data_IF_975542526059
#
_entry.id   IF_975542526059
#
_cell.length_a   1.000
_cell.length_b   1.000
_cell.length_c   1.000
_cell.angle_alpha   90.00
_cell.angle_beta   90.00
_cell.angle_gamma   90.00
#
_symmetry.space_group_name_H-M   'P 1'
#
loop_
_entity.id
_entity.type
_entity.pdbx_description
1 polymer ?
#
# COMPACT_ATOMS: atom_id res chain seq x y z
N UNK A 1 -13.99 11.72 6.38
CA UNK A 1 -13.04 10.82 6.72
C UNK A 1 -14.12 9.88 7.17
N UNK A 2 -13.54 8.60 6.62
CA UNK A 2 -14.72 7.66 7.43
C UNK A 2 -13.29 6.86 7.80
N UNK A 3 -12.55 6.63 8.85
CA UNK A 3 -11.94 5.75 9.74
C UNK A 3 -12.50 4.38 9.28
N UNK A 4 -11.91 3.49 7.78
CA UNK A 4 -11.48 1.86 8.20
C UNK A 4 -11.03 1.31 9.66
N UNK A 5 -11.28 1.01 11.04
CA UNK A 5 -10.62 0.55 11.72
C UNK A 5 -11.09 -1.44 11.18
N UNK A 6 -9.68 -1.70 10.58
CA UNK A 6 -10.01 -3.15 10.63
C UNK A 6 -10.71 -3.87 11.30
N UNK A 7 -11.59 -4.04 11.64
CA UNK A 7 -11.82 -5.13 12.44
C UNK A 7 -12.06 -6.51 12.09
N UNK A 8 -11.40 -7.62 12.52
CA UNK A 8 -11.64 -8.77 12.19
C UNK A 8 -12.16 -9.83 13.42
N UNK A 9 -12.81 -10.18 13.20
CA UNK A 9 -14.04 -11.40 14.16
C UNK A 9 -14.04 -12.57 13.80
N UNK A 10 -13.42 -13.40 14.96
CA UNK A 10 -13.02 -14.82 14.74
C UNK A 10 -14.52 -15.05 15.59
N UNK A 11 -14.78 -16.56 14.89
CA UNK A 11 -16.06 -17.93 15.32
C UNK A 11 -15.39 -19.03 15.39
N UNK A 12 -15.71 -19.56 16.75
CA UNK A 12 -15.20 -20.99 16.70
C UNK A 12 -16.19 -21.78 17.22
N UNK A 13 -16.24 -23.10 17.14
CA UNK A 13 -17.00 -24.42 17.19
C UNK A 13 -18.13 -23.89 16.64
N UNK A 14 -19.67 -24.26 17.63
CA UNK A 14 -20.93 -23.57 17.01
C UNK A 14 -21.22 -22.32 16.14
N UNK A 15 -20.69 -21.84 16.77
CA UNK A 15 -20.78 -20.23 15.72
C UNK A 15 -20.17 -20.05 14.27
N UNK A 16 -18.72 -20.65 14.36
CA UNK A 16 -17.82 -21.46 13.25
C UNK A 16 -18.67 -22.10 12.46
N UNK A 17 -19.78 -22.89 12.70
CA UNK A 17 -20.60 -23.87 11.96
C UNK A 17 -21.96 -23.36 11.70
N UNK A 18 -22.08 -22.23 12.21
CA UNK A 18 -23.82 -21.22 11.55
C UNK A 18 -22.95 -20.57 10.78
N UNK A 19 -21.50 -20.13 10.23
CA UNK A 19 -21.21 -19.22 9.41
C UNK A 19 -20.93 -20.08 8.23
N UNK A 20 -20.04 -20.82 8.24
CA UNK A 20 -19.62 -22.01 7.67
C UNK A 20 -19.57 -23.81 8.16
N UNK A 21 -20.53 -24.31 7.32
CA UNK A 21 -20.80 -25.61 7.56
C UNK A 21 -20.02 -26.45 7.88
N UNK A 22 -19.25 -27.67 8.69
CA UNK A 22 -18.46 -28.29 9.04
C UNK A 22 -17.04 -27.27 9.53
N UNK A 23 -17.37 -26.10 9.37
CA UNK A 23 -15.74 -24.98 10.29
C UNK A 23 -15.88 -25.39 11.81
N UNK A 24 -14.26 -25.42 11.79
CA UNK A 24 -13.72 -25.11 13.92
C UNK A 24 -13.77 -23.60 13.95
N UNK A 25 -12.90 -23.12 13.11
CA UNK A 25 -12.81 -22.13 13.13
C UNK A 25 -13.44 -20.96 11.86
N UNK A 26 -13.79 -19.49 12.00
CA UNK A 26 -14.30 -18.95 10.46
C UNK A 26 -13.89 -17.36 11.04
N UNK A 27 -12.80 -16.98 10.37
CA UNK A 27 -12.31 -15.13 10.84
C UNK A 27 -13.25 -14.43 9.35
N UNK A 28 -14.01 -13.72 9.67
CA UNK A 28 -14.48 -11.76 9.06
C UNK A 28 -14.14 -11.01 9.09
N UNK A 29 -13.38 -10.46 7.90
CA UNK A 29 -12.86 -8.97 8.01
C UNK A 29 -13.92 -7.72 6.66
N UNK A 30 -13.78 -6.53 7.28
CA UNK A 30 -14.16 -5.80 6.25
C UNK A 30 -13.91 -5.74 4.80
N UNK A 31 -13.19 -6.40 4.20
CA UNK A 31 -12.50 -6.47 2.93
C UNK A 31 -13.51 -7.01 2.04
N UNK A 32 -14.29 -7.97 2.40
CA UNK A 32 -15.26 -8.64 1.70
C UNK A 32 -15.93 -9.46 2.35
N UNK A 33 -17.27 -9.69 1.33
CA UNK A 33 -18.48 -10.53 2.42
C UNK A 33 -18.54 -12.13 2.17
N UNK A 34 -17.22 -12.19 2.14
CA UNK A 34 -17.24 -14.27 2.56
C UNK A 34 -15.85 -13.91 3.46
N UNK A 35 -16.02 -14.88 4.43
CA UNK A 35 -14.78 -15.19 5.27
C UNK A 35 -13.53 -15.28 4.53
N UNK A 36 -12.14 -14.36 5.41
CA UNK A 36 -11.29 -14.21 4.62
C UNK A 36 -9.87 -15.60 5.19
N UNK A 37 -10.74 -16.25 6.35
CA UNK A 37 -10.17 -17.68 6.99
C UNK A 37 -11.05 -18.35 7.63
N UNK A 38 -10.54 -19.81 7.11
CA UNK A 38 -11.79 -21.09 7.43
C UNK A 38 -11.04 -22.20 7.73
N UNK A 39 -10.98 -22.75 9.44
CA UNK A 39 -10.30 -24.38 9.27
C UNK A 39 -11.58 -25.31 9.71
N UNK A 40 -11.63 -26.03 9.04
CA UNK A 40 -12.78 -27.33 8.77
C UNK A 40 -12.27 -28.33 10.08
N UNK A 41 -13.20 -28.70 10.49
CA UNK A 41 -12.84 -29.58 11.74
C UNK A 41 -12.68 -31.17 10.93
N UNK A 42 -11.89 -31.70 11.52
CA UNK A 42 -11.37 -33.13 10.57
C UNK A 42 -12.07 -34.28 9.88
N UNK A 43 -12.49 -34.34 10.63
CA UNK A 43 -14.31 -35.16 10.32
C UNK A 43 -14.75 -34.71 8.92
N UNK A 44 -15.00 -33.17 8.85
CA UNK A 44 -15.57 -32.52 7.87
C UNK A 44 -15.13 -31.65 6.61
N UNK A 45 -13.30 -31.91 6.40
CA UNK A 45 -12.50 -31.53 5.54
C UNK A 45 -13.19 -32.21 4.35
N UNK A 46 -12.90 -31.01 3.49
CA UNK A 46 -13.63 -30.95 2.04
C UNK A 46 -12.95 -31.64 1.02
N UNK A 47 -12.64 -32.46 0.24
CA UNK A 47 -11.90 -33.44 -1.03
C UNK A 47 -11.65 -32.31 -1.70
N UNK A 48 -10.38 -31.76 -2.77
CA UNK A 48 -9.94 -30.48 -2.75
C UNK A 48 -10.93 -30.68 -4.38
N UNK A 49 -11.27 -31.66 -5.06
CA UNK A 49 -12.01 -32.09 -6.21
C UNK A 49 -13.59 -31.44 -5.79
N UNK A 50 -13.92 -31.46 -4.76
CA UNK A 50 -15.22 -30.74 -4.56
C UNK A 50 -15.30 -29.76 -3.93
N UNK A 51 -14.37 -29.02 -4.03
CA UNK A 51 -13.91 -26.95 -3.85
C UNK A 51 -15.15 -26.62 -4.40
N UNK A 52 -15.29 -26.32 -5.98
CA UNK A 52 -15.84 -26.11 -7.15
C UNK A 52 -16.78 -26.19 -6.47
N UNK A 53 -17.81 -26.97 -6.12
CA UNK A 53 -19.24 -27.32 -5.66
C UNK A 53 -19.50 -26.92 -4.43
N UNK A 54 -18.35 -27.13 -3.49
CA UNK A 54 -18.90 -26.70 -2.03
C UNK A 54 -18.72 -24.80 -1.81
N UNK A 55 -17.80 -24.53 -2.66
CA UNK A 55 -17.76 -23.10 -2.57
C UNK A 55 -18.93 -21.93 -3.03
N UNK A 56 -19.37 -22.70 -4.54
CA UNK A 56 -20.96 -22.23 -4.93
C UNK A 56 -22.12 -22.07 -4.35
N UNK A 57 -22.07 -22.89 -3.41
CA UNK A 57 -22.86 -22.94 -2.24
C UNK A 57 -23.32 -21.53 -1.70
N UNK A 58 -21.77 -20.97 -1.75
CA UNK A 58 -22.23 -19.62 -0.50
C UNK A 58 -22.38 -18.56 -1.82
N UNK A 59 -22.25 -18.66 -3.05
CA UNK A 59 -22.21 -17.30 -3.92
C UNK A 59 -23.90 -17.09 -4.44
N UNK A 60 -23.87 -15.83 -4.61
CA UNK A 60 -25.40 -15.06 -5.13
C UNK A 60 -25.32 -15.96 -6.80
N UNK A 61 -24.68 -15.90 -7.16
CA UNK A 61 -24.61 -16.21 -8.36
C UNK A 61 -24.06 -17.39 -9.27
N UNK A 62 -23.78 -18.65 -8.61
CA UNK A 62 -23.43 -19.57 -9.15
C UNK A 62 -22.68 -19.98 -10.29
N UNK A 63 -23.58 -19.76 -11.20
CA UNK A 63 -23.61 -19.87 -12.44
C UNK A 63 -22.43 -18.61 -13.28
N UNK A 64 -22.61 -18.06 -12.79
CA UNK A 64 -21.62 -16.94 -13.11
C UNK A 64 -20.36 -16.90 -12.57
N UNK A 65 -20.24 -17.70 -11.33
CA UNK A 65 -19.08 -16.86 -10.48
C UNK A 65 -18.35 -18.88 -11.22
N UNK A 66 -16.55 -18.67 -11.09
CA UNK A 66 -15.74 -19.34 -11.67
C UNK A 66 -14.32 -19.39 -10.62
N UNK A 67 -13.68 -19.88 -10.86
CA UNK A 67 -12.38 -20.31 -9.71
C UNK A 67 -11.20 -20.39 -10.79
N UNK A 68 -10.39 -19.56 -11.08
CA UNK A 68 -9.40 -20.16 -11.98
C UNK A 68 -7.92 -20.47 -11.38
N UNK A 69 -7.25 -21.34 -11.55
CA UNK A 69 -5.59 -21.98 -10.88
C UNK A 69 -5.31 -20.74 -11.20
N UNK A 70 -4.35 -20.40 -10.15
CA UNK A 70 -3.01 -19.43 -10.13
C UNK A 70 -1.77 -19.92 -10.51
N UNK A 71 -1.44 -20.53 -8.64
CA UNK A 71 -0.39 -21.23 -8.79
C UNK A 71 -0.36 -22.48 -7.61
N UNK A 72 -0.31 -23.61 -7.61
CA UNK A 72 -0.08 -24.66 -6.85
C UNK A 72 1.50 -24.98 -6.42
N UNK A 73 1.52 -25.12 -4.99
CA UNK A 73 3.02 -25.53 -4.52
C UNK A 73 2.93 -26.01 -2.84
N UNK A 74 4.12 -27.12 -2.41
CA UNK A 74 3.86 -27.74 -1.48
C UNK A 74 4.97 -27.06 -0.44
N UNK A 75 4.78 -27.08 0.98
CA UNK A 75 5.55 -26.26 1.75
C UNK A 75 6.35 -27.49 2.57
N UNK A 76 7.12 -27.53 3.31
CA UNK A 76 8.10 -28.14 4.19
C UNK A 76 7.72 -28.87 4.96
N UNK A 77 6.10 -29.02 5.38
CA UNK A 77 5.79 -29.14 6.48
C UNK A 77 4.20 -30.23 6.01
N UNK A 78 4.77 -30.34 4.82
CA UNK A 78 3.79 -31.40 3.39
C UNK A 78 2.66 -30.95 3.36
N UNK A 79 2.06 -29.40 3.41
CA UNK A 79 0.59 -29.13 2.78
C UNK A 79 0.78 -28.83 1.38
N UNK A 80 -0.16 -28.74 0.85
CA UNK A 80 -0.39 -28.52 -0.78
C UNK A 80 -1.21 -27.31 -0.47
N UNK A 81 -0.74 -26.16 -1.29
CA UNK A 81 -0.76 -24.76 -1.33
C UNK A 81 -1.74 -24.22 -2.99
N UNK A 82 -3.00 -24.12 -2.64
CA UNK A 82 -3.78 -24.25 -4.41
C UNK A 82 -4.36 -22.65 -4.28
N UNK A 83 -3.62 -21.24 -5.21
CA UNK A 83 -4.30 -20.63 -5.21
C UNK A 83 -4.84 -20.49 -6.27
N UNK A 84 -6.22 -20.23 -6.41
CA UNK A 84 -7.18 -19.59 -7.39
C UNK A 84 -7.39 -18.26 -7.30
N UNK A 85 -7.89 -17.46 -8.49
CA UNK A 85 -8.39 -16.09 -8.55
C UNK A 85 -10.12 -16.43 -8.68
N UNK A 86 -10.64 -15.33 -8.44
CA UNK A 86 -11.99 -15.70 -8.82
C UNK A 86 -12.31 -15.00 -9.75
N UNK A 87 -13.28 -15.44 -10.38
CA UNK A 87 -13.62 -14.89 -12.26
C UNK A 87 -15.80 -14.87 -11.82
N UNK A 88 -16.18 -13.64 -11.94
CA UNK A 88 -17.13 -13.52 -12.71
C UNK A 88 -17.58 -13.43 -14.23
N UNK A 89 -18.55 -14.00 -14.70
CA UNK A 89 -18.85 -13.94 -16.37
C UNK A 89 -17.54 -13.86 -16.90
N UNK A 90 -16.91 -14.89 -16.33
CA UNK A 90 -14.96 -15.25 -16.84
C UNK A 90 -14.16 -13.90 -16.90
N UNK A 91 -14.57 -13.26 -16.24
CA UNK A 91 -13.43 -11.85 -16.28
C UNK A 91 -13.09 -12.00 -14.58
N UNK A 92 -11.95 -11.63 -14.46
CA UNK A 92 -10.92 -11.62 -12.69
C UNK A 92 -11.80 -9.99 -12.36
N UNK A 93 -11.77 -10.37 -10.99
CA UNK A 93 -12.36 -9.57 -10.07
C UNK A 93 -11.23 -8.99 -9.07
N UNK A 94 -10.62 -7.84 -9.09
CA UNK A 94 -10.00 -7.07 -8.42
C UNK A 94 -9.62 -7.34 -6.97
N UNK A 95 -8.37 -7.96 -6.87
CA UNK A 95 -7.72 -8.47 -5.24
C UNK A 95 -8.65 -9.97 -4.92
N UNK A 96 -9.67 -10.08 -5.69
CA UNK A 96 -10.31 -11.67 -5.09
C UNK A 96 -9.37 -12.96 -5.34
N UNK A 97 -9.06 -13.29 -4.35
CA UNK A 97 -8.24 -14.37 -4.41
C UNK A 97 -8.26 -15.20 -3.56
N UNK A 98 -8.40 -16.63 -3.74
CA UNK A 98 -8.51 -17.88 -2.36
C UNK A 98 -7.66 -19.06 -2.36
N UNK A 99 -7.19 -19.13 -1.43
CA UNK A 99 -6.26 -20.21 -1.01
C UNK A 99 -6.71 -21.46 0.10
N UNK A 100 -6.13 -23.00 -0.91
CA UNK A 100 -6.63 -23.99 -0.13
C UNK A 100 -5.50 -24.28 -0.24
N UNK A 101 -5.58 -24.65 1.52
CA UNK A 101 -4.51 -24.95 2.32
C UNK A 101 -4.60 -26.47 2.98
N UNK A 102 -3.92 -27.81 2.12
CA UNK A 102 -4.84 -28.99 1.47
C UNK A 102 -3.92 -30.15 2.13
N UNK A 103 -4.26 -31.11 2.90
CA UNK A 103 -3.22 -32.20 3.41
C UNK A 103 -3.98 -33.25 3.06
N UNK A 104 -3.23 -34.61 2.32
CA UNK A 104 -4.41 -35.68 2.27
C UNK A 104 -5.43 -35.72 1.46
N UNK A 105 -5.13 -34.93 0.37
CA UNK A 105 -6.41 -34.21 -0.82
C UNK A 105 -7.37 -34.19 -0.20
N UNK A 106 -7.19 -33.51 1.00
CA UNK A 106 -8.64 -32.51 1.82
C UNK A 106 -8.07 -31.31 2.19
N UNK A 107 -8.91 -30.40 1.96
CA UNK A 107 -8.98 -28.92 2.59
C UNK A 107 -8.89 -28.89 3.66
N UNK A 108 -7.85 -28.82 4.51
CA UNK A 108 -7.91 -28.42 6.33
C UNK A 108 -8.27 -26.90 6.02
N UNK A 109 -7.82 -25.94 5.41
CA UNK A 109 -8.29 -24.67 5.71
C UNK A 109 -8.19 -23.39 4.38
N UNK A 110 -8.62 -22.49 4.33
CA UNK A 110 -9.11 -21.43 3.18
C UNK A 110 -8.64 -20.51 3.81
N UNK A 111 -8.22 -19.82 2.82
CA UNK A 111 -7.61 -18.21 3.66
C UNK A 111 -7.84 -17.55 2.24
N UNK A 112 -8.02 -16.30 1.67
CA UNK A 112 -7.92 -14.99 0.91
C UNK A 112 -9.51 -14.30 0.98
N UNK A 113 -9.53 -13.58 0.15
CA UNK A 113 -10.30 -12.64 -0.32
C UNK A 113 -11.53 -12.53 -0.94
N UNK A 114 -12.37 -13.39 -1.00
CA UNK A 114 -13.89 -13.35 -2.65
C UNK A 114 -14.84 -12.77 -2.21
N UNK A 115 -15.53 -12.24 -3.00
CA UNK A 115 -16.96 -11.83 -3.13
C UNK A 115 -17.70 -13.09 -3.49
N UNK A 116 -19.18 -13.01 -2.54
CA UNK A 116 -20.23 -13.81 -2.50
C UNK A 116 -21.42 -13.17 -3.27
N UNK A 117 -21.82 -11.55 -3.29
CA UNK A 117 -22.82 -10.98 -3.61
C UNK A 117 -22.58 -10.14 -4.96
N UNK A 118 -21.66 -10.62 -6.05
CA UNK A 118 -21.50 -10.14 -6.88
C UNK A 118 -22.66 -10.03 -8.03
N UNK A 119 -22.89 -8.76 -8.34
CA UNK A 119 -23.77 -7.88 -9.55
C UNK A 119 -22.99 -6.92 -10.39
N UNK A 120 -23.24 -7.06 -11.65
CA UNK A 120 -22.58 -6.41 -12.44
C UNK A 120 -24.33 -5.65 -12.87
N UNK A 121 -23.47 -4.70 -14.02
CA UNK A 121 -24.73 -4.14 -15.19
C UNK A 121 -23.86 -4.54 -16.70
N UNK A 122 -24.06 -5.26 -17.14
CA UNK A 122 -23.24 -5.43 -18.77
C UNK A 122 -23.19 -4.50 -19.68
N UNK A 123 -23.22 -3.31 -18.93
CA UNK A 123 -22.85 -2.14 -20.00
C UNK A 123 -21.28 -1.66 -20.45
N UNK A 124 -20.60 -2.42 -21.48
CA UNK A 124 -19.22 -1.75 -22.20
C UNK A 124 -19.89 -0.80 -23.39
N UNK A 125 -19.44 0.50 -23.03
CA UNK A 125 -19.82 1.61 -24.07
C UNK A 125 -18.39 2.13 -24.70
N UNK A 126 -17.38 2.15 -23.62
CA UNK A 126 -15.91 2.93 -24.18
C UNK A 126 -15.53 1.49 -24.79
N UNK A 127 -14.27 1.51 -25.82
CA UNK A 127 -13.25 0.85 -25.91
C UNK A 127 -11.86 0.85 -25.55
N UNK A 128 -11.36 -0.18 -25.76
CA UNK A 128 -9.58 -0.29 -24.90
C UNK A 128 -8.86 0.75 -25.19
N UNK A 129 -8.84 1.39 -26.62
CA UNK A 129 -8.21 2.32 -27.11
C UNK A 129 -8.58 4.03 -25.97
N UNK A 130 -9.90 4.10 -25.90
CA UNK A 130 -10.85 4.81 -25.40
C UNK A 130 -10.17 5.00 -23.75
N UNK A 131 -9.99 4.29 -23.42
CA UNK A 131 -9.70 3.79 -22.06
C UNK A 131 -8.27 4.49 -21.87
N UNK A 132 -7.34 3.85 -22.90
CA UNK A 132 -6.11 4.96 -23.28
C UNK A 132 -6.36 6.22 -22.82
N UNK A 133 -6.97 6.67 -23.81
CA UNK A 133 -7.07 8.07 -24.16
C UNK A 133 -7.23 8.88 -22.56
N UNK A 134 -8.41 7.97 -22.15
CA UNK A 134 -8.87 8.62 -20.72
C UNK A 134 -7.91 8.94 -19.70
N UNK A 135 -6.90 7.56 -19.09
CA UNK A 135 -5.81 7.33 -18.79
C UNK A 135 -4.32 8.25 -18.74
N UNK A 136 -4.34 8.32 -20.59
CA UNK A 136 -3.29 9.89 -21.02
C UNK A 136 -3.41 10.77 -20.48
N UNK A 137 -5.02 11.17 -20.74
CA UNK A 137 -5.53 12.49 -20.18
C UNK A 137 -5.34 12.87 -18.87
N UNK A 138 -5.76 12.20 -17.96
CA UNK A 138 -5.49 11.67 -16.36
C UNK A 138 -3.81 12.09 -16.31
N UNK A 139 -3.09 11.36 -17.05
CA UNK A 139 -1.05 11.21 -16.51
C UNK A 139 -0.97 12.55 -17.45
N UNK A 140 -1.61 13.40 -18.60
CA UNK A 140 -0.90 14.83 -18.51
C UNK A 140 0.66 14.91 -18.90
N UNK A 141 0.73 13.83 -19.26
CA UNK A 141 2.40 13.51 -19.54
C UNK A 141 3.08 13.49 -20.84
N UNK A 142 4.32 14.46 -20.82
CA UNK A 142 4.86 14.95 -22.58
C UNK A 142 4.94 13.91 -22.88
N UNK A 143 5.78 12.75 -22.67
CA UNK A 143 6.03 11.69 -23.63
C UNK A 143 5.97 10.17 -22.61
N UNK A 144 5.23 8.99 -23.06
CA UNK A 144 5.18 8.14 -22.69
C UNK A 144 6.70 6.64 -22.84
N UNK A 145 6.95 5.85 -22.43
CA UNK A 145 7.86 4.76 -22.76
C UNK A 145 7.69 3.97 -24.11
N UNK A 146 6.51 3.74 -24.28
CA UNK A 146 6.37 3.27 -25.76
C UNK A 146 6.73 3.92 -26.75
N UNK A 147 6.81 5.19 -26.58
CA UNK A 147 7.13 6.22 -27.96
C UNK A 147 8.37 6.38 -27.77
N UNK A 148 9.15 5.76 -27.32
CA UNK A 148 10.91 5.69 -26.88
C UNK A 148 11.21 4.85 -27.59
N UNK A 149 11.90 4.08 -29.04
CA UNK A 149 12.34 3.43 -29.41
C UNK A 149 13.57 2.40 -28.92
N UNK A 150 14.78 2.90 -27.93
CA UNK A 150 15.30 2.87 -27.40
C UNK A 150 15.13 1.68 -26.33
N UNK A 151 13.62 2.68 -25.35
CA UNK A 151 13.27 1.82 -24.25
C UNK A 151 12.77 0.76 -24.77
N UNK A 152 11.82 0.74 -25.71
CA UNK A 152 11.32 -0.90 -25.97
C UNK A 152 12.49 -1.66 -27.00
N UNK A 153 13.22 -1.19 -27.32
CA UNK A 153 14.42 -2.11 -27.70
C UNK A 153 15.10 -3.00 -26.37
N UNK A 154 15.65 -1.91 -25.54
CA UNK A 154 15.68 -2.07 -24.15
C UNK A 154 14.65 -3.25 -23.20
N UNK A 155 13.82 -2.88 -23.00
CA UNK A 155 13.16 -3.70 -22.53
C UNK A 155 12.83 -5.39 -23.03
N UNK A 156 13.04 -5.34 -24.45
CA UNK A 156 12.75 -7.23 -25.64
C UNK A 156 14.09 -7.29 -24.77
N UNK A 157 15.46 -6.98 -24.48
CA UNK A 157 16.47 -7.16 -24.08
C UNK A 157 16.34 -7.85 -22.91
N UNK A 158 16.04 -6.89 -21.58
CA UNK A 158 16.17 -7.47 -20.45
C UNK A 158 15.34 -8.59 -20.16
N UNK A 159 13.92 -8.74 -20.87
CA UNK A 159 12.78 -9.55 -20.43
C UNK A 159 12.83 -10.85 -21.48
N UNK A 160 14.21 -10.95 -22.31
CA UNK A 160 14.00 -11.96 -23.45
C UNK A 160 13.02 -12.37 -24.43
N UNK A 161 11.82 -11.19 -24.34
CA UNK A 161 10.85 -11.40 -24.96
C UNK A 161 11.01 -10.77 -25.89
N UNK A 162 10.91 -10.92 -27.69
CA UNK A 162 11.02 -9.71 -28.27
C UNK A 162 9.35 -9.46 -28.81
N UNK A 163 8.37 -9.64 -28.02
CA UNK A 163 7.03 -9.24 -27.96
C UNK A 163 6.72 -8.32 -27.15
N UNK A 164 7.86 -7.83 -26.13
CA UNK A 164 7.10 -7.03 -24.76
C UNK A 164 7.02 -5.51 -25.27
N UNK A 165 6.48 -5.09 -25.03
CA UNK A 165 6.07 -3.81 -25.45
C UNK A 165 5.97 -3.04 -23.59
N UNK A 166 5.82 -1.31 -23.75
CA UNK A 166 5.59 -0.50 -22.93
C UNK A 166 4.12 -0.17 -23.37
N UNK A 167 3.68 -0.31 -24.23
CA UNK A 167 2.12 -0.01 -24.53
C UNK A 167 1.26 -0.69 -23.80
N UNK A 168 0.30 0.03 -23.23
CA UNK A 168 -0.64 -0.36 -22.24
C UNK A 168 -1.35 -1.28 -23.21
N UNK A 169 -1.50 -2.70 -22.42
CA UNK A 169 -2.71 -3.79 -22.70
C UNK A 169 -4.05 -4.04 -21.49
N UNK A 170 -5.02 -3.03 -22.15
CA UNK A 170 -6.32 -3.08 -21.02
C UNK A 170 -7.04 -4.56 -21.54
N UNK A 171 -7.21 -5.05 -20.33
CA UNK A 171 -7.95 -6.28 -20.00
C UNK A 171 -9.06 -5.95 -19.32
N UNK A 172 -10.05 -6.10 -19.64
CA UNK A 172 -11.09 -6.30 -18.60
C UNK A 172 -11.45 -7.05 -17.61
N UNK A 173 -11.90 -6.20 -16.41
CA UNK A 173 -12.13 -7.05 -15.32
C UNK A 173 -13.21 -6.33 -14.30
N UNK A 174 -13.04 -7.29 -13.06
CA UNK A 174 -14.46 -6.59 -12.17
C UNK A 174 -13.88 -5.71 -11.32
N UNK A 175 -13.93 -4.77 -10.83
CA UNK A 175 -13.35 -3.91 -9.13
C UNK A 175 -14.69 -3.67 -8.30
N UNK A 176 -14.74 -4.08 -7.19
CA UNK A 176 -15.43 -3.47 -5.81
C UNK A 176 -14.69 -2.09 -6.06
N UNK A 177 -15.52 -0.96 -5.58
CA UNK A 177 -15.14 0.41 -5.88
C UNK A 177 -15.80 1.05 -4.35
N UNK A 178 -15.12 1.88 -3.97
CA UNK A 178 -15.38 2.58 -2.58
C UNK A 178 -17.20 2.69 -2.35
N UNK A 179 -17.74 2.64 -3.29
CA UNK A 179 -19.22 3.03 -2.99
C UNK A 179 -20.01 1.50 -2.29
N UNK A 180 -19.43 0.35 -2.73
CA UNK A 180 -19.66 -0.74 -2.32
C UNK A 180 -20.14 -1.49 -3.60
N UNK A 181 -20.41 -1.23 -4.48
CA UNK A 181 -20.81 -1.70 -6.04
C UNK A 181 -19.53 -2.16 -6.48
N UNK A 182 -20.14 -2.96 -7.80
CA UNK A 182 -19.32 -3.56 -8.30
C UNK A 182 -19.08 -3.26 -10.24
N UNK A 183 -17.94 -2.88 -10.62
CA UNK A 183 -17.77 -2.03 -12.11
C UNK A 183 -17.09 -2.68 -13.03
N UNK A 184 -17.53 -2.95 -14.05
CA UNK A 184 -16.63 -3.65 -15.12
C UNK A 184 -15.71 -2.20 -15.72
N UNK A 185 -14.17 -3.15 -15.65
CA UNK A 185 -13.44 -1.76 -15.67
C UNK A 185 -12.09 -2.35 -16.74
N UNK A 186 -11.49 -1.92 -17.63
CA UNK A 186 -10.39 -1.86 -18.14
C UNK A 186 -9.28 -1.94 -17.06
N UNK A 187 -8.50 -2.77 -17.27
CA UNK A 187 -7.49 -2.53 -16.41
C UNK A 187 -5.46 -2.49 -16.88
N UNK A 188 -5.27 -1.77 -17.21
CA UNK A 188 -3.91 -1.57 -18.07
C UNK A 188 -2.74 -0.54 -16.49
N UNK A 189 -1.98 -0.94 -16.96
CA UNK A 189 -0.76 0.10 -16.29
C UNK A 189 -0.24 1.09 -17.67
N UNK A 190 0.10 2.14 -17.32
CA UNK A 190 0.55 3.46 -18.36
C UNK A 190 2.43 3.36 -17.04
N UNK A 191 2.82 3.94 -18.11
CA UNK A 191 4.76 4.32 -17.88
C UNK A 191 4.95 5.52 -18.59
N UNK A 192 5.04 6.75 -17.72
CA UNK A 192 5.46 7.81 -18.89
C UNK A 192 6.49 7.90 -18.60
N UNK A 193 7.62 8.55 -19.71
CA UNK A 193 8.37 9.06 -19.05
C UNK A 193 9.17 10.27 -18.89
N UNK A 194 8.19 11.41 -19.41
CA UNK A 194 8.35 12.42 -19.42
C UNK A 194 7.24 13.53 -18.59
N UNK A 195 6.65 13.61 -16.88
CA UNK A 195 7.70 12.82 -15.96
C UNK A 195 7.19 11.53 -15.74
N UNK A 196 8.55 10.85 -15.37
CA UNK A 196 8.34 9.44 -14.92
C UNK A 196 7.46 9.33 -13.93
N UNK A 197 6.49 8.79 -14.57
CA UNK A 197 5.74 7.89 -13.45
C UNK A 197 5.18 6.86 -14.33
N UNK A 198 4.51 6.19 -13.05
CA UNK A 198 4.01 4.75 -13.21
C UNK A 198 2.91 4.30 -12.57
N UNK A 199 1.92 4.26 -13.28
CA UNK A 199 0.26 4.13 -12.52
C UNK A 199 -0.68 2.58 -13.21
N UNK A 200 -0.94 2.06 -12.31
CA UNK A 200 -1.99 1.50 -12.58
C UNK A 200 -3.36 1.66 -13.05
N UNK A 201 -4.68 2.00 -13.89
CA UNK A 201 -5.61 2.52 -14.18
C UNK A 201 -7.03 1.46 -14.05
N UNK A 202 -8.03 1.72 -13.22
CA UNK A 202 -9.20 1.36 -13.73
C UNK A 202 -10.01 2.22 -14.47
N UNK A 203 -10.34 1.94 -15.12
CA UNK A 203 -11.47 2.58 -15.89
C UNK A 203 -12.62 2.08 -16.31
N UNK A 204 -13.79 2.83 -15.45
CA UNK A 204 -15.40 2.31 -16.18
C UNK A 204 -15.32 2.09 -17.41
N UNK A 205 -15.75 0.54 -17.90
CA UNK A 205 -15.82 0.57 -19.16
C UNK A 205 -17.18 0.78 -20.02
N UNK A 206 -18.10 1.62 -19.11
CA UNK A 206 -19.28 1.69 -19.60
C UNK A 206 -18.87 3.32 -19.97
N UNK A 207 -18.42 4.71 -19.37
CA UNK A 207 -18.72 5.95 -19.68
C UNK A 207 -17.30 6.34 -19.91
N UNK A 208 -15.85 5.43 -19.40
CA UNK A 208 -14.45 5.96 -19.36
C UNK A 208 -14.32 6.84 -17.97
N UNK A 209 -14.58 6.51 -16.69
CA UNK A 209 -14.69 7.44 -15.81
C UNK A 209 -13.62 6.63 -14.96
N UNK A 210 -12.49 7.31 -14.04
CA UNK A 210 -11.60 6.21 -14.04
C UNK A 210 -11.99 6.32 -12.22
N UNK A 211 -11.84 5.13 -11.84
CA UNK A 211 -12.52 4.15 -10.77
C UNK A 211 -12.05 3.45 -10.09
N UNK A 212 -10.67 3.61 -10.00
CA UNK A 212 -9.10 3.77 -8.93
C UNK A 212 -7.57 3.91 -10.01
N UNK A 213 -6.93 4.60 -9.13
CA UNK A 213 -5.16 4.45 -10.22
C UNK A 213 -4.64 4.20 -8.45
N UNK A 214 -3.41 3.59 -9.21
CA UNK A 214 -2.36 3.10 -7.99
C UNK A 214 -1.02 2.99 -8.68
N UNK A 215 -0.19 3.77 -7.15
CA UNK A 215 1.01 3.95 -7.87
C UNK A 215 2.07 2.82 -8.25
N UNK A 216 2.45 2.67 -8.92
CA UNK A 216 3.86 1.23 -9.03
C UNK A 216 5.02 1.88 -9.29
N UNK A 217 5.55 3.36 -9.03
CA UNK A 217 6.79 3.81 -8.58
C UNK A 217 6.50 4.26 -7.14
N UNK A 218 7.04 3.79 -6.28
CA UNK A 218 7.17 4.24 -5.28
C UNK A 218 8.55 5.29 -5.23
N UNK A 219 8.47 6.61 -4.95
CA UNK A 219 9.78 7.52 -5.36
C UNK A 219 10.51 7.27 -4.65
N UNK A 220 11.97 7.37 -5.11
CA UNK A 220 13.04 7.38 -3.83
C UNK A 220 13.35 8.60 -3.05
N UNK A 221 14.15 8.27 -2.60
CA UNK A 221 14.79 9.72 -1.93
C UNK A 221 15.13 11.10 -2.85
N UNK A 222 14.31 12.08 -2.65
CA UNK A 222 14.37 13.52 -3.40
C UNK A 222 14.75 14.26 -2.53
N UNK A 223 15.97 15.19 -2.73
CA UNK A 223 16.27 16.78 -1.70
C UNK A 223 15.14 17.35 -2.00
N UNK A 224 15.13 18.38 -1.17
CA UNK A 224 14.37 19.07 -0.78
C UNK A 224 14.84 20.40 -0.02
N UNK A 225 14.34 21.68 -0.28
CA UNK A 225 14.47 22.65 0.49
C UNK A 225 13.74 23.03 1.82
N UNK A 226 14.56 23.29 3.47
CA UNK A 226 13.45 23.50 5.19
C UNK A 226 14.44 24.73 4.78
N UNK A 227 13.06 25.16 5.12
CA UNK A 227 13.14 26.37 6.12
C UNK A 227 12.62 26.08 7.06
N UNK A 228 14.24 26.28 8.39
CA UNK A 228 13.63 25.58 9.65
C UNK A 228 14.02 26.83 10.75
N UNK A 229 13.67 26.52 11.63
CA UNK A 229 13.58 27.42 12.87
C UNK A 229 14.85 28.22 13.13
N UNK A 230 15.41 27.51 13.65
CA UNK A 230 16.79 27.52 13.95
C UNK A 230 18.27 27.74 12.83
N UNK A 231 18.06 26.69 11.96
CA UNK A 231 18.84 26.55 11.13
C UNK A 231 19.25 27.42 9.97
N UNK A 232 18.15 28.45 9.29
CA UNK A 232 17.79 29.12 8.30
C UNK A 232 17.05 28.07 7.25
N UNK A 233 17.56 28.07 6.45
CA UNK A 233 17.01 27.42 5.33
C UNK A 233 18.42 26.33 4.65
N UNK A 234 18.07 25.02 4.73
CA UNK A 234 18.94 23.84 4.77
C UNK A 234 18.26 22.93 4.16
N UNK A 235 19.29 21.72 3.61
CA UNK A 235 18.60 21.11 2.32
C UNK A 235 18.63 20.26 3.05
N UNK A 236 17.32 19.36 2.89
CA UNK A 236 17.28 17.94 3.11
C UNK A 236 16.78 16.74 2.20
N UNK A 237 16.61 15.48 2.94
CA UNK A 237 16.32 14.47 2.00
C UNK A 237 14.61 14.14 2.40
N UNK A 238 13.82 13.88 1.52
CA UNK A 238 12.70 13.20 1.52
C UNK A 238 12.06 12.53 0.54
N UNK A 239 10.87 11.35 1.03
CA UNK A 239 10.44 10.53 -0.15
C UNK A 239 9.19 11.26 -0.88
N UNK A 240 8.71 11.19 -1.99
CA UNK A 240 7.70 11.51 -2.66
C UNK A 240 6.67 10.26 -2.23
N UNK A 241 5.53 11.41 -1.87
CA UNK A 241 4.21 10.31 -1.24
C UNK A 241 3.32 10.75 -2.12
N UNK A 242 2.84 9.91 -2.55
CA UNK A 242 1.18 10.39 -3.12
C UNK A 242 0.59 11.74 -4.29
N UNK A 243 1.71 12.27 -4.72
CA UNK A 243 2.03 13.08 -5.89
C UNK A 243 2.33 14.89 -4.71
N UNK A 244 3.05 13.73 -3.61
CA UNK A 244 2.87 15.18 -2.32
C UNK A 244 4.61 14.66 -1.72
N UNK A 245 5.52 15.24 -0.92
CA UNK A 245 6.36 14.93 -0.51
C UNK A 245 6.30 14.67 1.30
N UNK A 246 7.36 14.20 1.76
CA UNK A 246 7.18 13.84 3.25
C UNK A 246 8.10 13.79 4.36
N UNK A 247 8.68 14.02 5.01
CA UNK A 247 9.76 14.26 5.90
C UNK A 247 10.15 12.45 6.35
N UNK A 248 10.49 11.79 5.39
CA UNK A 248 10.84 10.56 5.60
C UNK A 248 12.05 10.20 4.31
N UNK A 249 13.26 9.44 4.49
CA UNK A 249 13.90 8.94 3.84
C UNK A 249 14.65 7.62 4.37
N UNK A 250 15.37 6.75 3.51
CA UNK A 250 16.32 5.78 3.29
C UNK A 250 17.42 5.61 3.15
N UNK A 251 18.03 6.90 2.41
CA UNK A 251 19.64 7.26 2.48
C UNK A 251 20.66 6.83 3.29
N UNK A 252 20.77 7.17 4.49
CA UNK A 252 20.82 6.96 5.90
C UNK A 252 20.39 5.66 6.96
N UNK A 253 20.79 4.75 7.00
CA UNK A 253 20.76 3.97 7.64
C UNK A 253 19.36 2.74 7.25
N UNK A 254 18.85 2.47 8.12
CA UNK A 254 17.40 2.34 7.67
C UNK A 254 16.17 3.38 7.56
N UNK A 255 16.49 4.25 7.69
CA UNK A 255 15.97 5.92 7.48
C UNK A 255 15.89 6.72 8.55
N UNK A 256 15.48 7.72 8.21
CA UNK A 256 15.11 8.81 8.95
C UNK A 256 13.72 9.46 8.63
N UNK A 257 13.08 9.78 9.66
CA UNK A 257 11.56 9.73 9.80
C UNK A 257 10.94 10.55 10.56
N UNK A 258 10.19 11.72 10.65
CA UNK A 258 9.86 12.49 11.03
C UNK A 258 8.52 13.12 11.31
N UNK A 259 7.39 13.29 12.13
CA UNK A 259 6.49 12.70 12.67
C UNK A 259 5.26 13.77 13.57
N UNK A 260 4.09 14.31 13.21
CA UNK A 260 3.52 15.33 13.95
C UNK A 260 2.89 14.46 14.84
N UNK A 261 3.15 14.65 16.23
CA UNK A 261 1.72 14.71 17.13
C UNK A 261 0.89 14.90 17.38
N UNK A 262 0.79 16.12 17.05
CA UNK A 262 -0.47 16.50 17.32
C UNK A 262 -0.77 17.41 18.52
N UNK A 263 0.27 17.58 18.91
CA UNK A 263 0.04 18.12 20.39
C UNK A 263 -0.70 16.69 21.65
N UNK A 264 -0.42 15.72 21.10
CA UNK A 264 -1.30 14.45 21.85
C UNK A 264 0.17 13.76 22.23
N UNK A 265 -0.02 12.67 23.01
CA UNK A 265 1.38 11.90 23.69
C UNK A 265 1.02 10.12 23.61
N UNK A 266 0.04 9.96 21.77
CA UNK A 266 0.02 8.70 21.43
C UNK A 266 0.99 8.51 20.20
N UNK A 267 1.83 8.08 20.13
CA UNK A 267 2.69 7.96 19.17
C UNK A 267 1.94 7.19 18.07
N UNK A 268 1.05 6.05 18.43
CA UNK A 268 0.30 5.68 17.15
C UNK A 268 -0.95 6.27 16.47
N UNK A 269 -0.61 7.34 16.63
CA UNK A 269 -1.74 8.45 15.99
C UNK A 269 -1.31 9.52 15.24
N UNK A 270 0.27 9.65 15.57
CA UNK A 270 1.35 10.13 14.85
C UNK A 270 0.75 10.60 13.57
N UNK A 271 0.81 11.81 12.47
CA UNK A 271 1.05 11.83 11.14
C UNK A 271 2.10 11.94 10.55
N UNK A 272 1.82 12.12 9.49
CA UNK A 272 3.01 12.60 8.55
C UNK A 272 2.91 13.72 8.23
N UNK A 273 4.06 14.62 8.26
CA UNK A 273 4.35 16.06 7.73
C UNK A 273 4.11 15.63 6.03
N UNK A 274 3.45 16.82 5.39
CA UNK A 274 3.32 16.79 4.03
C UNK A 274 3.58 17.85 3.44
N UNK A 275 4.33 18.12 1.95
CA UNK A 275 4.87 19.49 1.43
C UNK A 275 4.39 19.34 -0.38
N UNK A 276 3.84 20.22 -0.94
CA UNK A 276 3.22 19.72 -2.23
C UNK A 276 4.32 20.15 -3.33
N UNK A 277 5.52 20.92 -3.10
CA UNK A 277 6.61 21.09 -3.85
C UNK A 277 7.89 20.87 -3.46
N UNK A 278 8.23 20.34 -2.24
CA UNK A 278 9.26 19.99 -1.29
C UNK A 278 9.90 21.29 -0.88
N UNK A 279 9.43 22.53 -0.99
CA UNK A 279 10.26 23.35 -0.45
C UNK A 279 9.38 24.12 1.02
N UNK A 280 9.91 23.40 2.01
CA UNK A 280 9.04 22.97 2.88
C UNK A 280 9.40 24.20 4.36
N UNK A 281 8.18 25.60 3.65
CA UNK A 281 8.10 26.81 4.25
C UNK A 281 7.11 26.67 5.53
N UNK A 282 6.79 25.76 6.17
CA UNK A 282 5.85 25.67 6.91
C UNK A 282 5.82 26.05 8.37
N UNK A 283 6.28 27.60 8.05
CA UNK A 283 6.18 28.91 9.20
C UNK A 283 4.71 29.22 9.32
N UNK A 284 3.93 28.30 10.14
CA UNK A 284 2.32 28.60 10.30
C UNK A 284 2.35 28.85 11.90
N UNK A 285 1.46 29.17 12.56
CA UNK A 285 0.33 29.16 13.68
C UNK A 285 0.82 27.81 14.99
N UNK A 286 1.28 26.35 13.97
CA UNK A 286 1.20 25.45 14.55
C UNK A 286 2.80 25.12 15.07
N UNK A 287 4.08 26.17 14.28
CA UNK A 287 5.42 25.83 14.08
C UNK A 287 5.94 24.91 13.85
N UNK A 288 5.27 24.18 12.84
CA UNK A 288 5.53 23.08 11.69
C UNK A 288 7.12 22.96 11.32
N UNK A 289 7.86 24.36 11.32
CA UNK A 289 8.83 24.57 11.09
C UNK A 289 9.83 24.29 12.03
N UNK A 290 9.47 23.56 13.18
CA UNK A 290 9.83 22.10 14.15
C UNK A 290 10.25 21.23 13.68
N UNK A 291 9.49 20.39 13.04
CA UNK A 291 9.47 19.72 11.98
C UNK A 291 10.82 19.50 11.06
N UNK A 292 11.06 20.36 10.17
CA UNK A 292 12.19 20.60 9.42
C UNK A 292 13.59 20.51 10.00
N UNK A 293 13.45 21.25 11.29
CA UNK A 293 14.64 21.55 12.32
C UNK A 293 14.89 19.79 13.05
N UNK A 294 14.39 19.32 12.99
CA UNK A 294 13.79 18.14 13.80
C UNK A 294 14.95 16.78 12.54
N UNK A 295 14.22 16.69 11.57
CA UNK A 295 14.93 15.83 10.46
C UNK A 295 15.94 16.66 9.92
N UNK A 296 16.41 17.49 10.19
CA UNK A 296 17.78 18.04 9.39
C UNK A 296 18.84 17.79 10.43
N UNK A 297 18.17 17.78 11.43
CA UNK A 297 19.33 17.84 12.74
C UNK A 297 19.68 16.04 12.56
N UNK A 298 18.38 15.06 12.50
CA UNK A 298 18.97 13.80 13.04
C UNK A 298 20.03 13.38 11.08
N UNK A 299 19.59 14.04 10.45
CA UNK A 299 20.37 13.33 9.12
C UNK A 299 22.04 14.32 9.80
N UNK A 300 22.13 15.52 9.82
CA UNK A 300 23.01 15.86 9.96
C UNK A 300 24.12 15.05 11.28
N UNK A 301 23.46 14.82 12.41
CA UNK A 301 23.82 13.48 13.31
C UNK A 301 24.41 12.71 12.87
N UNK A 302 23.27 11.69 12.21
CA UNK A 302 23.61 10.35 11.06
C UNK A 302 25.07 10.90 10.33
N UNK A 303 25.02 11.50 9.54
CA UNK A 303 26.47 12.15 8.77
C UNK A 303 27.59 12.41 10.08
N UNK A 304 27.48 13.24 10.65
CA UNK A 304 28.65 13.22 11.83
C UNK A 304 29.27 11.92 12.47
N UNK A 305 28.48 11.25 12.65
CA UNK A 305 28.60 9.62 13.33
C UNK A 305 29.98 8.92 12.43
N UNK A 306 28.77 8.85 11.05
CA UNK A 306 28.75 8.00 9.98
C UNK A 306 30.35 8.47 9.15
N UNK A 307 30.48 9.99 8.99
CA UNK A 307 31.27 10.32 8.72
C UNK A 307 32.92 10.99 9.40
N UNK A 308 32.82 10.84 10.58
CA UNK A 308 33.94 11.37 11.65
C UNK A 308 33.88 9.69 12.13
N UNK A 309 33.43 8.30 12.50
CA UNK A 309 33.46 7.27 12.98
C UNK A 309 33.01 6.16 12.48
N UNK A 310 33.03 6.37 11.33
CA UNK A 310 32.33 5.13 10.53
C UNK A 310 30.87 4.64 11.22
N UNK A 311 29.93 5.13 12.22
CA UNK A 311 29.38 4.72 12.53
C UNK A 311 27.90 4.57 11.93
N UNK A 312 27.18 3.22 11.95
CA UNK A 312 25.84 3.42 10.82
C UNK A 312 24.28 3.46 11.81
N UNK A 313 24.66 4.69 11.98
CA UNK A 313 23.41 5.32 13.05
C UNK A 313 23.68 4.47 14.12
N UNK A 314 23.13 4.99 15.00
CA UNK A 314 23.02 4.81 16.85
C UNK A 314 23.75 3.26 16.96
N UNK A 315 23.69 2.36 16.66
CA UNK A 315 23.60 0.47 16.49
C UNK A 315 24.60 0.18 15.63
N UNK A 316 25.35 0.87 14.54
CA UNK A 316 26.34 0.87 13.88
C UNK A 316 26.17 -0.64 13.11
N UNK A 317 24.48 -0.58 13.12
CA UNK A 317 23.62 -1.50 12.16
C UNK A 317 22.53 -0.71 11.54
N UNK A 318 22.78 0.49 11.58
CA UNK A 318 21.81 1.46 11.08
C UNK A 318 20.62 1.95 11.19
N UNK A 319 20.47 1.58 12.46
CA UNK A 319 18.94 2.27 13.04
C UNK A 319 18.32 2.93 12.53
N UNK A 320 16.89 3.10 12.60
CA UNK A 320 15.59 3.71 11.92
C UNK A 320 15.70 4.94 12.88
N UNK A 321 15.94 6.26 12.44
CA UNK A 321 16.13 7.29 13.59
C UNK A 321 14.56 7.81 13.09
N UNK A 322 13.90 7.84 14.45
CA UNK A 322 12.31 8.41 14.63
C UNK A 322 12.15 9.84 15.27
N UNK A 323 11.81 10.71 14.73
CA UNK A 323 11.65 12.05 15.12
C UNK A 323 10.17 12.41 15.73
N UNK A 324 9.58 12.91 16.82
CA UNK A 324 8.29 12.95 17.10
C UNK A 324 8.12 14.62 17.15
N UNK A 325 7.46 15.57 17.05
CA UNK A 325 7.67 16.81 17.22
C UNK A 325 5.85 16.75 17.71
N UNK A 326 5.45 17.89 18.05
CA UNK A 326 4.68 18.84 18.99
C UNK A 326 3.80 17.22 20.05
N UNK A 327 5.06 17.29 20.86
CA UNK A 327 4.56 16.29 21.75
C UNK A 327 3.91 17.28 22.64
N UNK A 328 3.08 16.76 23.01
CA UNK A 328 2.18 16.98 24.80
C UNK A 328 1.73 18.46 23.96
N UNK A 329 0.92 19.60 25.07
CA UNK A 329 0.82 21.00 25.17
C UNK A 329 1.63 21.31 25.87
N UNK A 330 2.36 22.22 25.21
CA UNK A 330 3.71 23.18 25.95
C UNK A 330 4.36 21.99 26.65
N UNK A 331 5.06 21.28 26.24
CA UNK A 331 5.60 20.14 26.94
C UNK A 331 7.16 20.59 26.99
N UNK A 332 7.87 20.64 27.93
CA UNK A 332 8.88 22.03 28.57
C UNK A 332 10.24 20.48 28.34
N UNK A 333 10.14 20.05 27.55
CA UNK A 333 11.58 19.19 27.14
C UNK A 333 11.98 18.47 25.73
N UNK A 334 12.74 17.59 25.93
CA UNK A 334 12.77 16.52 24.66
C UNK A 334 13.77 15.29 24.93
N UNK A 335 13.31 13.98 25.08
CA UNK A 335 14.38 13.41 24.79
C UNK A 335 14.28 12.13 24.09
N UNK A 336 14.67 11.22 24.56
CA UNK A 336 15.33 9.79 23.98
C UNK A 336 14.34 8.39 24.50
N UNK A 337 13.90 8.02 23.97
CA UNK A 337 12.54 6.56 24.67
C UNK A 337 13.68 5.69 24.93
N UNK A 338 14.37 5.06 24.20
CA UNK A 338 15.33 3.82 23.92
C UNK A 338 14.73 3.42 22.53
N UNK A 339 13.75 4.28 21.42
CA UNK A 339 13.43 3.57 20.37
C UNK A 339 13.25 5.33 19.65
N UNK A 340 12.59 6.27 19.83
CA UNK A 340 12.88 7.10 19.18
C UNK A 340 13.37 8.71 20.12
N UNK A 341 13.26 9.75 19.46
CA UNK A 341 13.21 11.14 20.01
C UNK A 341 12.03 11.80 20.05
N UNK A 342 11.92 12.63 20.71
CA UNK A 342 10.39 13.11 21.00
C UNK A 342 10.76 14.66 21.53
N UNK A 343 10.22 15.76 20.91
CA UNK A 343 10.14 16.91 20.95
C UNK A 343 9.14 17.57 21.10
N UNK A 344 8.86 18.68 22.27
CA UNK A 344 8.34 19.10 22.70
C UNK A 344 7.52 20.58 22.43
N UNK A 345 7.20 21.50 22.54
CA UNK A 345 7.23 22.90 21.69
C UNK A 345 7.38 23.54 22.69
N UNK A 346 7.60 23.67 24.27
CA UNK A 346 7.61 24.09 24.96
C UNK A 346 6.86 25.70 25.50
N UNK A 347 7.38 26.65 26.56
CA UNK A 347 6.31 27.99 26.66
C UNK A 347 6.83 29.02 25.97
N UNK A 348 8.08 28.81 25.12
CA UNK A 348 9.02 29.70 24.24
C UNK A 348 8.80 29.72 23.35
N UNK A 349 9.97 28.11 22.51
CA UNK A 349 10.20 27.83 21.53
C UNK A 349 10.49 26.29 21.87
N UNK A 350 10.19 25.57 20.77
CA UNK A 350 10.32 23.82 19.99
C UNK A 350 11.69 23.91 20.82
N UNK A 351 12.08 22.27 21.07
CA UNK A 351 13.42 21.83 21.78
C UNK A 351 13.98 21.08 20.57
N UNK A 352 13.75 21.54 19.18
CA UNK A 352 14.35 21.18 18.04
C UNK A 352 15.84 21.47 17.57
N UNK A 353 16.35 22.18 18.25
CA UNK A 353 17.65 22.95 18.33
C UNK A 353 18.72 22.08 17.74
N UNK A 354 19.77 22.01 16.65
CA UNK A 354 20.48 20.95 16.06
C UNK A 354 21.07 20.53 17.11
N UNK A 355 21.72 21.06 18.37
CA UNK A 355 22.47 20.13 19.53
C UNK A 355 21.82 19.80 20.68
N UNK A 356 20.37 20.08 20.65
CA UNK A 356 19.66 19.20 21.17
C UNK A 356 19.12 17.82 20.79
N UNK A 357 18.82 18.03 19.40
CA UNK A 357 19.04 16.15 18.32
C UNK A 357 19.73 16.00 18.55
N UNK A 358 20.99 16.24 18.52
CA UNK A 358 22.18 15.56 18.60
C UNK A 358 22.53 14.68 19.81
N UNK A 359 22.10 15.41 21.13
CA UNK A 359 21.88 15.14 22.32
C UNK A 359 21.25 14.03 22.91
#
# INVERSE_FOLDING_TARGET
MLTYSLSAKEYFGAEAQKLIKGANQVRITEKTDFPDFIVFNELNQIPVEKFNSWIKLYMKNPAKTSFKLVTKYNDKIGFIHIKYQQLYENKTIDGAVITLHTKNNKIVSVSGNIYKNIEIENNISITSESSINFAKTFMNAKSYKWEIQSEEKQLKFETNNPNATYYPSPNLKVIHIKSGEFKQAYNFTIYSHNPIDKKEFFIDASNGAILDVRQKLYDADITGTAVTKYSGNQTITTDSYSGSYRLREIGRGNGIETYNMNTGTNYGSATDFTDADNYWNNVNAQIDEAATDAHWASEMTYDFYFNNFGFNSIDNAGFKLLSYVHYDVSYSNAFWDGSRMTYGDGSSAPFTTVDIAGH
#
